data_IF_818309705201
#
_entry.id   IF_818309705201
#
_cell.length_a   1.000
_cell.length_b   1.000
_cell.length_c   1.000
_cell.angle_alpha   90.00
_cell.angle_beta   90.00
_cell.angle_gamma   90.00
#
_symmetry.space_group_name_H-M   'P 1'
#
loop_
_entity.id
_entity.type
_entity.pdbx_description
1 polymer ?
#
# COMPACT_ATOMS: atom_id res chain seq x y z
N UNK A 1 2.85 -14.35 10.05
CA UNK A 1 3.02 -12.78 9.47
C UNK A 1 2.55 -11.83 11.35
N UNK A 2 3.05 -10.69 11.30
CA UNK A 2 3.45 -9.55 12.36
C UNK A 2 1.94 -8.78 11.90
N UNK A 3 0.90 -9.16 12.74
CA UNK A 3 -0.56 -8.43 12.26
C UNK A 3 -0.63 -7.65 13.47
N UNK A 4 -0.47 -5.81 12.94
CA UNK A 4 -0.71 -5.11 13.55
C UNK A 4 -2.20 -4.67 13.50
N UNK A 5 -2.90 -4.27 14.49
CA UNK A 5 -4.59 -3.96 14.38
C UNK A 5 -5.42 -2.42 13.61
N UNK A 6 -6.01 -2.56 12.78
CA UNK A 6 -6.69 -1.87 11.76
C UNK A 6 -6.51 -0.36 12.23
N UNK A 7 -6.65 0.00 13.74
CA UNK A 7 -5.94 1.38 14.37
C UNK A 7 -5.09 1.95 13.76
N UNK A 8 -3.99 1.26 14.74
CA UNK A 8 -2.44 1.33 14.26
C UNK A 8 -2.12 1.21 12.40
N UNK A 9 -2.92 0.18 11.65
CA UNK A 9 -2.34 0.44 10.25
C UNK A 9 -2.80 1.30 9.63
N UNK A 10 -4.10 2.38 10.56
CA UNK A 10 -4.85 3.25 9.71
C UNK A 10 -3.53 4.77 10.30
N UNK A 11 -3.34 4.54 11.33
CA UNK A 11 -2.03 5.42 12.21
C UNK A 11 -1.11 5.52 10.93
N UNK A 12 -0.58 4.47 10.55
CA UNK A 12 0.90 4.14 9.76
C UNK A 12 0.54 4.92 8.61
N UNK A 13 -0.79 4.18 7.54
CA UNK A 13 -0.65 5.09 6.44
C UNK A 13 -0.87 6.64 6.88
N UNK A 14 -1.50 7.23 7.38
CA UNK A 14 -1.60 8.62 7.70
C UNK A 14 -0.02 9.59 7.90
N UNK A 15 0.80 8.73 8.56
CA UNK A 15 2.10 8.72 8.75
C UNK A 15 2.66 8.60 7.25
N UNK A 16 2.49 7.71 6.21
CA UNK A 16 3.11 7.49 4.93
C UNK A 16 2.51 8.27 3.95
N UNK A 17 1.29 8.82 4.01
CA UNK A 17 0.65 9.94 3.38
C UNK A 17 1.50 11.12 3.52
N UNK A 18 1.77 11.56 4.62
CA UNK A 18 2.58 12.76 4.84
C UNK A 18 3.79 12.70 4.48
N UNK A 19 4.68 11.68 4.39
CA UNK A 19 6.02 11.18 4.55
C UNK A 19 6.26 11.47 2.89
N UNK A 20 5.15 11.05 2.27
CA UNK A 20 5.50 10.40 0.55
C UNK A 20 4.61 10.82 0.14
N UNK A 21 3.38 11.31 -0.04
CA UNK A 21 2.72 12.02 -0.52
C UNK A 21 1.80 10.64 -0.88
N UNK A 22 0.35 11.03 -1.52
CA UNK A 22 -0.56 10.75 -1.80
C UNK A 22 -0.61 9.78 -3.07
N UNK A 23 0.29 8.66 -3.34
CA UNK A 23 0.74 8.16 -4.54
C UNK A 23 1.27 7.12 -4.32
N UNK A 24 1.12 5.77 -5.23
CA UNK A 24 1.62 4.70 -5.47
C UNK A 24 3.28 4.66 -5.30
N UNK A 25 4.29 3.92 -4.10
CA UNK A 25 5.73 4.41 -4.25
C UNK A 25 5.98 3.51 -5.51
N UNK A 26 5.56 2.06 -5.82
CA UNK A 26 6.11 1.61 -7.20
C UNK A 26 5.86 2.18 -8.19
N UNK A 27 4.60 1.96 -8.57
CA UNK A 27 4.12 2.57 -10.07
C UNK A 27 4.10 4.49 -10.21
N UNK A 28 4.00 5.00 -8.66
CA UNK A 28 3.52 6.18 -8.77
C UNK A 28 1.98 7.35 -9.43
N UNK A 29 1.69 6.33 -9.58
CA UNK A 29 0.10 6.38 -9.89
C UNK A 29 -0.20 7.34 -8.67
N UNK A 30 -1.23 8.27 -8.58
CA UNK A 30 -2.21 8.80 -7.78
C UNK A 30 -3.25 8.11 -7.07
N UNK A 31 -3.45 8.49 -6.14
CA UNK A 31 -4.66 7.48 -5.25
C UNK A 31 -5.99 7.95 -5.92
N UNK A 32 -5.80 9.07 -6.21
CA UNK A 32 -7.38 9.66 -6.83
C UNK A 32 -7.61 9.38 -8.74
N UNK A 33 -6.44 8.79 -9.35
CA UNK A 33 -6.18 8.37 -10.17
C UNK A 33 -6.44 7.06 -10.34
N UNK A 34 -5.59 6.02 -9.47
CA UNK A 34 -6.31 4.50 -9.08
C UNK A 34 -7.49 4.40 -8.79
N UNK A 35 -8.14 4.90 -7.54
CA UNK A 35 -9.79 4.82 -7.35
C UNK A 35 -10.72 5.21 -7.97
N UNK A 36 -10.57 6.15 -9.33
CA UNK A 36 -11.18 6.86 -10.54
C UNK A 36 -11.13 5.21 -11.45
N UNK A 37 -9.86 4.43 -11.61
CA UNK A 37 -9.42 3.59 -13.05
C UNK A 37 -9.96 2.52 -12.28
N UNK A 38 -9.44 1.91 -11.13
CA UNK A 38 -9.28 0.69 -10.75
C UNK A 38 -10.38 0.75 -9.17
N UNK A 39 -10.88 1.64 -9.00
CA UNK A 39 -12.04 1.00 -8.13
C UNK A 39 -13.05 -0.22 -7.82
N UNK A 40 -13.71 0.60 -9.33
CA UNK A 40 -14.45 -0.43 -9.37
C UNK A 40 -14.67 -2.21 -9.66
N UNK A 41 -13.20 -1.90 -9.91
CA UNK A 41 -12.93 -3.37 -10.69
C UNK A 41 -12.48 -3.97 -9.59
N UNK A 42 -12.45 -3.41 -7.71
CA UNK A 42 -12.44 -4.14 -6.75
C UNK A 42 -13.50 -4.08 -6.13
N UNK A 43 -14.67 -3.95 -6.85
CA UNK A 43 -15.95 -4.00 -6.38
C UNK A 43 -16.39 -2.70 -5.18
N UNK A 44 -15.22 -2.04 -4.99
CA UNK A 44 -15.56 -0.81 -4.21
C UNK A 44 -16.28 -0.63 -2.89
N UNK A 45 -15.74 -1.97 -2.76
CA UNK A 45 -16.76 -2.41 -0.79
C UNK A 45 -15.44 -2.58 -0.23
N UNK A 46 -13.96 -3.16 -0.49
CA UNK A 46 -12.92 -4.10 0.33
C UNK A 46 -11.61 -3.64 0.11
N UNK A 47 -11.31 -3.62 -1.55
CA UNK A 47 -10.10 -2.52 -2.00
C UNK A 47 -10.38 -1.70 -3.06
N UNK A 48 -9.13 -0.88 -3.23
CA UNK A 48 -9.64 0.00 -4.48
C UNK A 48 -10.00 1.32 -3.74
N UNK A 49 -10.41 1.21 -3.01
CA UNK A 49 -10.81 3.14 -2.27
C UNK A 49 -10.01 3.82 -2.19
N UNK A 50 -8.64 3.35 -1.74
CA UNK A 50 -7.28 4.19 -1.31
C UNK A 50 -6.20 3.33 -1.09
N UNK A 51 -5.01 3.71 -1.33
CA UNK A 51 -3.44 3.16 -1.03
C UNK A 51 -3.31 2.12 -0.25
N UNK A 52 -2.43 1.07 -0.23
CA UNK A 52 -3.02 0.36 0.73
C UNK A 52 -0.99 0.36 1.78
N UNK A 53 -0.75 0.09 2.67
CA UNK A 53 -0.06 -0.09 3.33
C UNK A 53 0.69 -1.52 3.18
N UNK A 54 1.95 -1.62 2.32
CA UNK A 54 2.71 -2.62 1.85
C UNK A 54 4.02 -2.37 3.00
N UNK A 55 4.73 -3.83 3.17
CA UNK A 55 6.08 -3.96 3.74
C UNK A 55 7.27 -4.21 2.32
N UNK A 56 7.97 -3.28 2.32
CA UNK A 56 9.13 -3.40 1.29
C UNK A 56 9.92 -4.69 1.95
N UNK A 57 10.16 -4.98 2.72
CA UNK A 57 10.52 -6.01 3.62
C UNK A 57 9.83 -7.12 3.86
N UNK A 58 9.16 -8.29 3.10
CA UNK A 58 7.92 -8.92 4.14
C UNK A 58 8.45 -9.78 5.49
N UNK A 59 10.07 -9.93 5.71
CA UNK A 59 9.85 -10.52 6.67
C UNK A 59 9.89 -9.37 7.81
N UNK A 60 10.02 -8.52 8.03
CA UNK A 60 10.20 -7.41 8.87
C UNK A 60 8.22 -6.79 9.08
N UNK A 61 8.05 -5.85 10.17
CA UNK A 61 7.04 -5.87 10.62
C UNK A 61 6.35 -4.46 9.94
N UNK A 62 5.50 -4.11 10.15
CA UNK A 62 5.18 -2.47 10.12
C UNK A 62 5.58 -1.43 10.51
N UNK A 63 6.21 -1.01 9.98
CA UNK A 63 7.10 0.01 10.76
C UNK A 63 7.10 1.54 9.94
N UNK A 64 7.32 2.64 10.20
CA UNK A 64 7.61 3.67 8.87
C UNK A 64 8.49 3.71 8.15
N UNK A 65 9.37 3.02 8.74
CA UNK A 65 10.92 2.42 7.97
C UNK A 65 10.73 1.42 6.96
N UNK A 66 10.37 0.53 6.93
CA UNK A 66 10.15 -0.52 6.08
C UNK A 66 8.51 -0.40 5.33
N UNK A 67 7.85 0.13 5.79
CA UNK A 67 6.34 0.62 5.10
C UNK A 67 6.41 1.53 4.04
N UNK A 68 5.63 1.56 2.74
CA UNK A 68 5.16 2.22 1.73
C UNK A 68 3.70 2.24 0.99
N UNK A 69 3.12 3.02 0.40
CA UNK A 69 2.09 3.30 0.19
C UNK A 69 2.33 2.53 -1.16
N UNK A 70 1.24 1.98 -1.45
CA UNK A 70 1.08 0.93 -2.92
C UNK A 70 -0.52 0.68 -3.24
N UNK A 71 -0.64 0.82 -4.72
CA UNK A 71 -1.65 0.74 -5.54
C UNK A 71 -2.37 -1.00 -4.90
N UNK A 72 -3.57 -1.19 -4.98
CA UNK A 72 -3.45 -2.79 -4.83
C UNK A 72 -3.26 -3.33 -5.74
N UNK A 73 -3.16 -3.16 -7.31
CA UNK A 73 -2.45 -4.03 -8.34
C UNK A 73 -0.65 -4.44 -7.93
N UNK A 74 -0.22 -2.88 -7.68
CA UNK A 74 1.44 -3.28 -7.35
C UNK A 74 1.76 -4.10 -6.46
N UNK A 75 0.68 -4.45 -5.06
CA UNK A 75 0.80 -4.90 -4.21
C UNK A 75 0.73 -6.53 -4.10
N UNK A 76 -0.41 -6.71 -5.19
CA UNK A 76 -0.86 -7.81 -4.84
C UNK A 76 0.41 -8.29 -6.05
N UNK A 77 0.83 -7.47 -6.88
CA UNK A 77 1.85 -8.14 -7.76
C UNK A 77 3.07 -8.54 -7.03
N UNK A 78 3.55 -7.22 -6.35
CA UNK A 78 4.42 -8.24 -5.77
C UNK A 78 4.67 -8.79 -4.59
N UNK A 79 3.84 -8.83 -3.68
CA UNK A 79 3.05 -10.19 -2.97
C UNK A 79 4.10 -10.32 -2.41
N UNK A 80 4.51 -11.55 -1.44
CA UNK A 80 5.37 -12.32 -0.80
C UNK A 80 6.48 -12.97 -1.46
N UNK A 81 6.36 -12.68 -3.10
CA UNK A 81 6.84 -13.07 -4.31
C UNK A 81 8.33 -12.35 -4.69
N UNK A 82 8.16 -11.83 -4.61
CA UNK A 82 9.25 -10.16 -4.94
C UNK A 82 9.83 -9.22 -3.65
N UNK A 83 11.15 -8.74 -3.74
CA UNK A 83 12.04 -8.33 -2.65
C UNK A 83 10.95 -6.99 -3.16
N UNK A 84 11.92 -5.83 -2.48
CA UNK A 84 11.49 -4.33 -2.69
C UNK A 84 12.24 -3.80 -4.15
N UNK A 85 13.54 -4.31 -4.10
CA UNK A 85 14.38 -4.25 -5.22
C UNK A 85 14.08 -5.06 -6.55
N UNK A 86 13.19 -6.37 -6.74
CA UNK A 86 13.36 -7.29 -7.49
C UNK A 86 11.69 -6.26 -8.44
N UNK A 87 11.10 -5.23 -7.93
CA UNK A 87 9.92 -5.03 -8.14
C UNK A 87 9.74 -3.70 -8.87
#
# INVERSE_FOLDING_TARGET
MIKINKKEKDKLRDRLYKRDGVKCYYCGIKEEDFTRIWGEFYGGKTRGQKLEVDRRDNEKGYTLENCVLACSICNNAKSDKFTDEEF
#
